data_IF_525672029556
#
_entry.id   IF_525672029556
#
_cell.length_a   1.000
_cell.length_b   1.000
_cell.length_c   1.000
_cell.angle_alpha   90.00
_cell.angle_beta   90.00
_cell.angle_gamma   90.00
#
_symmetry.space_group_name_H-M   'P 1'
#
loop_
_entity.id
_entity.type
_entity.pdbx_description
1 polymer ?
#
# COMPACT_ATOMS: atom_id res chain seq x y z
N UNK A 1 81.11 37.20 -9.38
CA UNK A 1 79.82 37.14 -8.51
C UNK A 1 78.89 38.15 -9.32
N UNK A 2 78.14 36.90 -9.58
CA UNK A 2 77.06 36.95 -10.23
C UNK A 2 75.65 37.20 -9.69
N UNK A 3 74.95 37.85 -10.23
CA UNK A 3 73.06 37.08 -9.64
C UNK A 3 72.46 36.28 -10.08
N UNK A 4 71.76 35.63 -9.40
CA UNK A 4 70.67 34.71 -9.75
C UNK A 4 69.46 35.40 -9.45
N UNK A 5 68.91 34.97 -11.22
CA UNK A 5 67.51 35.87 -11.45
C UNK A 5 66.47 34.60 -11.09
N UNK A 6 65.46 34.94 -9.92
CA UNK A 6 64.38 34.06 -9.99
C UNK A 6 63.24 34.59 -10.80
N UNK A 7 62.71 32.89 -10.95
CA UNK A 7 61.84 33.35 -12.62
C UNK A 7 60.51 33.11 -11.56
N UNK A 8 59.54 33.59 -11.63
CA UNK A 8 58.15 33.79 -10.80
C UNK A 8 57.25 33.05 -12.05
N UNK A 9 56.65 31.76 -12.15
CA UNK A 9 55.83 30.38 -12.38
C UNK A 9 54.58 31.42 -12.43
N UNK A 10 53.78 32.16 -12.99
CA UNK A 10 52.25 32.15 -13.14
C UNK A 10 51.84 31.11 -12.84
N UNK A 11 51.00 30.48 -12.02
CA UNK A 11 50.02 29.52 -12.43
C UNK A 11 48.56 30.20 -12.56
N UNK A 12 47.85 30.16 -13.71
CA UNK A 12 46.49 30.36 -14.49
C UNK A 12 45.89 29.18 -13.77
N UNK A 13 44.76 29.48 -12.71
CA UNK A 13 44.14 29.11 -12.12
C UNK A 13 42.46 28.73 -13.13
N UNK A 14 42.43 28.09 -14.23
CA UNK A 14 40.73 28.15 -15.00
C UNK A 14 40.28 27.11 -13.96
N UNK A 15 39.27 27.96 -13.42
CA UNK A 15 37.72 27.50 -13.11
C UNK A 15 36.55 27.20 -13.95
N UNK A 16 37.05 25.95 -14.03
CA UNK A 16 35.98 25.05 -14.58
C UNK A 16 34.56 25.29 -14.10
N UNK A 17 33.39 26.20 -14.58
CA UNK A 17 32.43 26.35 -13.69
C UNK A 17 31.74 25.01 -14.32
N UNK A 18 31.25 23.81 -13.75
CA UNK A 18 30.70 22.57 -14.17
C UNK A 18 29.35 23.11 -13.61
N UNK A 19 28.47 23.17 -14.59
CA UNK A 19 26.58 23.86 -14.42
C UNK A 19 26.02 22.79 -14.33
N UNK A 20 25.81 21.92 -12.71
CA UNK A 20 24.73 20.76 -12.43
C UNK A 20 23.46 21.58 -12.63
N UNK A 21 23.33 21.11 -14.35
CA UNK A 21 21.78 20.98 -14.31
C UNK A 21 21.27 19.84 -13.67
N UNK A 22 20.54 20.25 -12.43
CA UNK A 22 19.44 19.46 -11.58
C UNK A 22 18.49 19.06 -12.61
N UNK A 23 18.92 17.87 -13.77
CA UNK A 23 17.80 17.13 -14.20
C UNK A 23 17.12 16.52 -13.19
N UNK A 24 15.30 17.17 -12.88
CA UNK A 24 14.01 16.66 -12.26
C UNK A 24 13.96 15.37 -13.23
N UNK A 25 14.35 14.69 -12.62
CA UNK A 25 14.26 13.12 -13.01
C UNK A 25 12.80 13.34 -13.19
N UNK A 26 11.90 13.20 -13.97
CA UNK A 26 10.32 12.97 -13.93
C UNK A 26 10.52 11.40 -13.76
N UNK A 27 10.01 10.82 -12.88
CA UNK A 27 9.49 9.42 -12.79
C UNK A 27 8.54 9.36 -14.30
N UNK A 28 9.08 8.33 -14.87
CA UNK A 28 8.90 7.93 -15.90
C UNK A 28 7.67 6.73 -15.42
N UNK A 29 6.04 6.98 -15.53
CA UNK A 29 5.04 6.02 -14.93
C UNK A 29 5.54 4.58 -14.93
N UNK A 30 5.71 3.93 -14.60
CA UNK A 30 6.03 2.59 -14.58
C UNK A 30 4.87 2.31 -15.73
N UNK A 31 4.82 1.87 -16.79
CA UNK A 31 4.00 1.93 -17.56
C UNK A 31 3.89 0.42 -17.06
N UNK A 32 3.00 -0.40 -16.93
CA UNK A 32 2.68 -2.08 -16.41
C UNK A 32 3.15 -2.81 -17.99
N UNK A 33 4.13 -4.27 -17.25
CA UNK A 33 4.29 -4.73 -18.20
C UNK A 33 2.98 -5.58 -18.83
N UNK A 34 2.52 -5.53 -20.07
CA UNK A 34 1.43 -6.28 -20.53
C UNK A 34 1.35 -7.64 -20.10
N UNK A 35 0.42 -7.50 -19.19
CA UNK A 35 -0.06 -9.04 -18.76
C UNK A 35 -0.57 -10.20 -19.36
N UNK A 36 -1.01 -11.21 -18.92
CA UNK A 36 -1.16 -12.27 -20.27
C UNK A 36 -2.65 -12.51 -19.26
N UNK A 37 -3.85 -12.26 -19.58
CA UNK A 37 -5.69 -12.63 -19.35
C UNK A 37 -5.59 -11.43 -18.77
N UNK A 38 -6.92 -11.05 -18.05
CA UNK A 38 -7.63 -10.13 -17.77
C UNK A 38 -6.68 -9.44 -16.68
N UNK A 39 -6.60 -8.19 -16.26
CA UNK A 39 -5.63 -7.58 -15.76
C UNK A 39 -6.43 -6.13 -15.32
N UNK A 40 -6.84 -6.41 -14.42
CA UNK A 40 -7.70 -4.66 -13.11
C UNK A 40 -6.39 -3.67 -12.54
N UNK A 41 -6.27 -2.60 -13.46
CA UNK A 41 -5.73 -1.87 -12.11
C UNK A 41 -6.48 -0.52 -11.73
N UNK A 42 -6.16 0.67 -10.57
CA UNK A 42 -6.83 1.78 -10.71
C UNK A 42 -5.81 2.65 -11.34
N UNK A 43 -6.00 3.39 -12.54
CA UNK A 43 -5.12 4.26 -13.36
C UNK A 43 -5.21 5.46 -12.61
N UNK A 44 -6.36 6.04 -11.93
CA UNK A 44 -6.15 7.04 -11.30
C UNK A 44 -7.26 7.40 -10.07
N UNK A 45 -6.92 8.03 -8.81
CA UNK A 45 -7.29 8.01 -7.82
C UNK A 45 -8.19 9.59 -8.37
N UNK A 46 -9.57 9.33 -8.74
CA UNK A 46 -10.01 10.53 -9.68
C UNK A 46 -10.52 11.90 -8.62
N UNK A 47 -11.21 11.38 -7.76
CA UNK A 47 -11.48 12.80 -6.31
C UNK A 47 -11.99 11.74 -5.24
N UNK A 48 -11.94 13.00 -4.16
CA UNK A 48 -12.23 12.37 -2.68
C UNK A 48 -13.11 13.42 -2.35
N UNK A 49 -14.24 12.60 -1.74
CA UNK A 49 -15.28 13.49 -0.96
C UNK A 49 -15.65 13.38 0.62
N UNK A 50 -15.45 14.58 1.19
CA UNK A 50 -15.16 14.60 2.75
C UNK A 50 -16.76 14.88 3.55
N UNK A 51 -17.39 14.02 4.00
CA UNK A 51 -18.61 13.51 4.53
C UNK A 51 -18.79 14.71 6.04
N UNK A 52 -17.62 14.98 6.38
CA UNK A 52 -17.67 15.54 7.76
C UNK A 52 -17.63 15.01 9.01
N UNK A 53 -17.45 15.26 10.33
CA UNK A 53 -17.31 14.14 11.40
C UNK A 53 -18.25 14.35 12.08
N UNK A 54 -18.43 13.04 12.88
CA UNK A 54 -19.14 12.90 14.17
C UNK A 54 -18.30 12.26 15.19
N UNK A 55 -18.90 12.21 16.92
CA UNK A 55 -18.52 11.73 17.78
C UNK A 55 -16.90 11.16 17.35
N UNK A 56 -16.19 12.26 17.10
CA UNK A 56 -14.77 12.07 17.06
C UNK A 56 -14.08 11.30 15.94
N UNK A 57 -14.69 11.00 14.69
CA UNK A 57 -14.37 10.23 13.60
C UNK A 57 -14.72 11.21 12.53
N UNK A 58 -14.30 11.53 11.10
CA UNK A 58 -14.33 12.07 9.95
C UNK A 58 -14.47 10.48 9.16
N UNK A 59 -15.63 11.26 7.81
CA UNK A 59 -16.17 9.88 6.88
C UNK A 59 -15.58 10.57 5.65
N UNK A 60 -14.99 9.66 4.92
CA UNK A 60 -14.50 9.46 3.69
C UNK A 60 -14.62 8.82 2.45
N UNK A 61 -14.88 9.43 1.14
CA UNK A 61 -14.75 8.40 0.07
C UNK A 61 -13.62 8.43 -1.36
N UNK A 62 -13.24 7.57 -1.75
CA UNK A 62 -12.23 7.80 -2.64
C UNK A 62 -12.88 7.44 -3.95
N UNK A 63 -13.00 8.49 -5.06
CA UNK A 63 -13.20 8.06 -6.21
C UNK A 63 -12.00 7.33 -7.22
N UNK A 64 -12.11 6.22 -7.78
CA UNK A 64 -11.20 5.29 -8.58
C UNK A 64 -11.50 5.20 -9.76
N UNK A 65 -10.75 5.38 -11.11
CA UNK A 65 -11.10 4.96 -12.01
C UNK A 65 -10.14 3.68 -12.33
N UNK A 66 -11.06 2.93 -13.16
CA UNK A 66 -10.29 1.25 -13.02
C UNK A 66 -10.00 1.51 -14.85
N UNK A 67 -8.52 0.22 -15.27
CA UNK A 67 -8.44 0.13 -16.29
C UNK A 67 -8.18 -1.27 -16.68
N UNK A 68 -8.75 -2.13 -17.65
CA UNK A 68 -8.02 -3.25 -18.38
C UNK A 68 -6.66 -3.41 -18.55
N UNK A 69 -5.73 -3.56 -17.95
CA UNK A 69 -4.42 -3.35 -18.69
C UNK A 69 -3.97 -4.80 -19.10
N UNK A 70 -4.77 -5.98 -18.69
CA UNK A 70 -4.85 -7.19 -19.59
C UNK A 70 -5.00 -7.24 -21.20
N UNK A 71 -4.95 -8.86 -21.72
CA UNK A 71 -5.16 -8.86 -22.90
C UNK A 71 -6.17 -9.88 -22.79
N UNK A 72 -6.83 -9.95 -22.08
CA UNK A 72 -8.42 -10.66 -21.83
C UNK A 72 -9.37 -9.58 -21.13
N UNK A 73 -11.18 -9.58 -21.67
CA UNK A 73 -12.16 -9.08 -20.70
C UNK A 73 -12.25 -9.37 -19.35
N UNK A 74 -12.27 -8.37 -18.77
CA UNK A 74 -12.69 -8.49 -17.08
C UNK A 74 -14.22 -8.56 -16.72
N UNK A 75 -14.65 -9.84 -16.10
CA UNK A 75 -16.00 -9.56 -15.66
C UNK A 75 -16.60 -8.77 -14.86
N UNK A 76 -17.76 -8.05 -15.04
CA UNK A 76 -18.09 -6.89 -14.71
C UNK A 76 -19.85 -6.81 -13.75
N UNK A 77 -19.99 -8.20 -13.79
CA UNK A 77 -21.57 -8.79 -13.74
C UNK A 77 -22.38 -8.71 -12.02
N UNK A 78 -23.14 -7.89 -11.69
CA UNK A 78 -23.58 -8.05 -10.70
C UNK A 78 -25.17 -8.34 -10.74
N UNK A 79 -25.85 -8.05 -11.90
CA UNK A 79 -27.56 -8.15 -12.07
C UNK A 79 -27.72 -9.58 -11.73
N UNK A 80 -29.00 -10.36 -11.62
CA UNK A 80 -29.91 -11.39 -11.55
C UNK A 80 -29.31 -12.02 -13.04
N UNK A 81 -29.45 -11.33 -13.75
CA UNK A 81 -29.82 -11.90 -15.22
C UNK A 81 -27.63 -11.08 -16.07
N UNK A 82 -27.11 -12.24 -15.66
CA UNK A 82 -25.48 -12.22 -16.62
C UNK A 82 -25.93 -12.89 -17.79
N UNK A 83 -25.35 -12.36 -18.92
CA UNK A 83 -25.14 -12.47 -20.07
C UNK A 83 -23.63 -13.53 -20.27
N UNK A 84 -23.50 -14.52 -21.24
CA UNK A 84 -22.29 -15.22 -21.33
C UNK A 84 -21.95 -16.07 -20.18
N UNK A 85 -22.84 -16.72 -19.08
CA UNK A 85 -22.70 -17.72 -18.10
C UNK A 85 -21.80 -17.35 -17.08
N UNK A 86 -21.94 -15.83 -17.06
CA UNK A 86 -21.23 -15.29 -15.81
C UNK A 86 -22.49 -15.15 -14.76
N UNK A 87 -21.83 -15.06 -14.05
CA UNK A 87 -23.05 -15.10 -12.89
C UNK A 87 -23.15 -13.21 -11.68
N UNK A 88 -24.22 -13.50 -10.70
CA UNK A 88 -23.84 -12.33 -10.36
C UNK A 88 -22.54 -11.85 -9.44
N UNK A 89 -21.65 -12.79 -9.36
CA UNK A 89 -20.93 -12.76 -8.09
C UNK A 89 -19.72 -12.35 -8.92
N UNK A 90 -19.46 -11.99 -10.22
CA UNK A 90 -18.56 -11.73 -10.99
C UNK A 90 -18.26 -10.16 -11.32
N UNK A 91 -18.23 -9.60 -10.43
CA UNK A 91 -17.79 -7.68 -10.58
C UNK A 91 -16.60 -7.57 -9.86
N UNK A 92 -16.17 -6.85 -9.96
CA UNK A 92 -14.56 -6.51 -8.73
C UNK A 92 -15.95 -5.58 -7.28
N UNK A 93 -15.16 -5.79 -6.66
CA UNK A 93 -15.60 -5.25 -5.37
C UNK A 93 -14.00 -4.40 -4.90
N UNK A 94 -14.20 -3.11 -4.57
CA UNK A 94 -13.17 -1.83 -4.55
C UNK A 94 -12.74 -1.64 -2.93
N UNK A 95 -11.50 -1.41 -2.13
CA UNK A 95 -11.27 -0.76 -0.89
C UNK A 95 -10.81 -0.14 -0.90
N UNK A 96 -10.90 1.31 -0.09
CA UNK A 96 -10.42 2.38 -0.32
C UNK A 96 -9.81 2.63 1.25
N UNK A 97 -8.36 3.73 1.53
CA UNK A 97 -7.67 3.39 2.85
C UNK A 97 -7.34 4.62 2.61
N UNK A 98 -6.80 5.09 3.51
CA UNK A 98 -6.25 6.25 4.22
C UNK A 98 -4.94 6.15 4.98
N UNK A 99 -3.64 6.71 4.46
CA UNK A 99 -2.61 6.80 5.40
C UNK A 99 -1.93 7.60 5.69
N UNK A 100 -0.96 7.75 6.53
CA UNK A 100 0.04 8.77 7.07
C UNK A 100 1.56 8.44 7.52
N UNK A 101 2.19 9.37 7.31
CA UNK A 101 4.14 9.42 7.55
C UNK A 101 3.88 10.53 8.41
N UNK A 102 3.84 10.07 9.81
CA UNK A 102 4.40 11.14 10.59
C UNK A 102 5.85 10.56 11.65
N UNK A 103 6.46 11.23 12.21
CA UNK A 103 7.84 10.83 12.63
C UNK A 103 8.41 9.94 12.51
N UNK A 104 8.68 9.67 10.75
CA UNK A 104 9.54 8.08 10.76
C UNK A 104 8.57 7.12 10.76
N UNK A 105 7.21 7.25 11.14
CA UNK A 105 6.38 5.98 11.32
C UNK A 105 4.92 5.96 9.77
N UNK A 106 5.10 5.00 8.83
CA UNK A 106 3.99 5.11 7.87
C UNK A 106 2.86 4.05 8.65
N UNK A 107 1.90 4.41 9.02
CA UNK A 107 0.37 4.09 9.49
C UNK A 107 -0.48 4.13 8.70
N UNK A 108 -1.77 2.79 8.46
CA UNK A 108 -2.77 3.13 8.43
C UNK A 108 -3.80 3.56 9.08
N UNK A 109 -4.70 4.94 9.20
CA UNK A 109 -5.09 5.87 10.06
C UNK A 109 -7.12 5.07 9.68
N UNK A 110 -7.33 4.85 8.42
CA UNK A 110 -8.66 5.07 7.79
C UNK A 110 -8.51 3.83 7.13
N UNK A 111 -9.92 3.48 6.86
CA UNK A 111 -10.70 2.17 5.68
C UNK A 111 -11.71 2.01 5.53
N UNK A 112 -12.56 1.83 4.49
CA UNK A 112 -14.03 2.13 4.16
C UNK A 112 -14.27 0.35 3.84
N UNK A 113 -15.57 -0.15 4.01
CA UNK A 113 -16.37 -1.40 3.49
C UNK A 113 -15.90 -1.20 1.76
N UNK A 114 -16.40 -2.47 1.19
CA UNK A 114 -16.08 -2.53 -0.23
C UNK A 114 -16.81 -1.56 -0.87
N UNK A 115 -17.46 -0.90 -2.08
CA UNK A 115 -17.99 -0.64 -3.22
C UNK A 115 -18.08 -2.19 -4.33
N UNK A 116 -19.27 -2.62 -4.03
CA UNK A 116 -19.38 -3.57 -5.23
C UNK A 116 -19.48 -2.93 -6.41
N UNK A 117 -18.66 -3.22 -7.64
CA UNK A 117 -18.69 -3.15 -8.79
C UNK A 117 -20.28 -2.94 -9.32
N UNK A 118 -20.78 -2.54 -10.72
CA UNK A 118 -21.97 -2.91 -11.16
C UNK A 118 -22.24 -2.96 -12.64
N UNK A 119 -21.36 -1.32 -13.58
CA UNK A 119 -21.59 -1.88 -14.69
C UNK A 119 -20.35 -1.14 -15.25
N UNK A 120 -19.61 -1.64 -16.19
CA UNK A 120 -18.81 -0.84 -16.81
C UNK A 120 -18.67 -0.21 -17.73
N UNK A 121 -18.37 1.17 -17.82
CA UNK A 121 -18.75 2.18 -18.89
C UNK A 121 -18.02 2.07 -20.01
N UNK A 122 -16.75 0.58 -20.10
CA UNK A 122 -16.07 0.93 -21.01
C UNK A 122 -15.53 2.58 -21.90
N UNK A 123 -15.08 2.95 -21.11
CA UNK A 123 -14.74 4.34 -22.07
C UNK A 123 -13.18 4.23 -22.60
N UNK A 124 -12.68 4.86 -23.44
CA UNK A 124 -11.59 5.26 -23.81
C UNK A 124 -10.85 6.02 -23.65
N UNK A 125 -9.74 5.88 -22.97
CA UNK A 125 -8.60 6.88 -22.89
C UNK A 125 -7.06 6.29 -23.04
N UNK A 126 -6.43 6.35 -23.99
CA UNK A 126 -5.20 5.53 -24.58
C UNK A 126 -4.36 5.99 -23.71
N UNK A 127 -4.00 7.27 -23.19
CA UNK A 127 -3.08 7.64 -22.48
C UNK A 127 -3.05 7.69 -21.04
N UNK A 128 -4.21 6.79 -20.60
CA UNK A 128 -4.31 6.75 -19.15
C UNK A 128 -4.45 5.58 -18.70
N UNK A 129 -5.19 4.11 -19.58
CA UNK A 129 -5.10 2.95 -19.53
C UNK A 129 -4.10 2.49 -20.00
N UNK A 130 -4.18 1.55 -20.95
CA UNK A 130 -3.57 0.89 -21.72
C UNK A 130 -2.59 1.36 -22.94
N UNK A 131 -1.16 1.84 -22.80
CA UNK A 131 -0.01 2.44 -24.14
C UNK A 131 -0.56 1.68 -25.02
N UNK A 132 -0.65 2.75 -26.47
CA UNK A 132 -0.98 1.89 -27.61
C UNK A 132 -1.96 1.30 -27.99
N UNK A 133 -3.54 1.13 -27.02
CA UNK A 133 -4.16 0.00 -26.88
C UNK A 133 -5.57 1.03 -27.08
N UNK A 134 -6.35 1.29 -28.00
CA UNK A 134 -7.53 1.64 -28.17
C UNK A 134 -8.67 1.02 -26.99
N UNK A 135 -9.29 1.21 -26.26
CA UNK A 135 -10.38 0.47 -25.85
C UNK A 135 -11.29 -0.41 -26.82
N UNK A 136 -10.90 -1.75 -26.22
CA UNK A 136 -11.58 -2.88 -27.43
C UNK A 136 -13.80 -2.55 -26.91
N UNK A 137 -14.82 -2.77 -27.46
CA UNK A 137 -15.71 -2.98 -26.80
C UNK A 137 -15.91 -4.49 -26.47
N UNK A 138 -15.79 -4.83 -25.27
CA UNK A 138 -16.29 -6.27 -24.95
C UNK A 138 -17.60 -6.96 -25.28
N UNK A 139 -17.68 -8.16 -25.59
CA UNK A 139 -18.67 -8.86 -26.18
C UNK A 139 -20.17 -9.06 -25.57
N UNK A 140 -20.30 -8.60 -24.50
CA UNK A 140 -21.12 -8.88 -22.79
C UNK A 140 -21.49 -7.28 -22.84
N UNK A 141 -20.89 -6.20 -23.53
CA UNK A 141 -20.93 -5.11 -23.29
C UNK A 141 -20.66 -4.26 -22.10
N UNK A 142 -21.41 -3.59 -21.12
CA UNK A 142 -21.32 -3.52 -19.88
C UNK A 142 -21.01 -3.92 -18.66
N UNK A 143 -21.58 -5.61 -18.89
CA UNK A 143 -21.17 -6.42 -18.48
C UNK A 143 -19.73 -7.07 -18.45
N UNK A 144 -18.87 -6.50 -18.71
CA UNK A 144 -17.37 -6.74 -19.20
C UNK A 144 -16.86 -5.34 -19.22
N UNK A 145 -15.72 -5.20 -18.60
CA UNK A 145 -14.43 -4.18 -19.00
C UNK A 145 -13.51 -4.71 -20.11
N UNK A 146 -13.89 -4.00 -21.42
CA UNK A 146 -13.18 -4.51 -22.08
C UNK A 146 -11.75 -3.82 -21.97
N UNK A 147 -10.80 -4.48 -23.04
CA UNK A 147 -8.94 -4.46 -23.00
C UNK A 147 -8.74 -3.03 -23.79
N UNK A 148 -7.92 -2.62 -22.29
CA UNK A 148 -8.15 -0.76 -22.84
C UNK A 148 -8.70 0.16 -22.14
N UNK A 149 -9.99 -0.57 -21.95
CA UNK A 149 -11.49 0.14 -21.86
C UNK A 149 -11.06 0.56 -20.01
N UNK A 150 -11.76 2.30 -19.62
CA UNK A 150 -11.90 2.20 -18.14
C UNK A 150 -13.10 2.45 -17.82
N UNK A 151 -13.00 2.41 -16.60
CA UNK A 151 -14.38 2.91 -15.73
C UNK A 151 -14.12 3.31 -14.50
N UNK A 152 -15.21 4.77 -14.15
CA UNK A 152 -15.03 5.24 -13.42
C UNK A 152 -16.12 5.11 -11.89
N UNK A 153 -15.70 5.20 -11.04
CA UNK A 153 -16.50 5.18 -9.92
C UNK A 153 -15.94 6.52 -8.99
N UNK A 154 -16.52 7.59 -9.10
CA UNK A 154 -16.26 9.03 -8.32
C UNK A 154 -16.75 8.54 -7.11
N UNK A 155 -16.02 9.38 -6.25
CA UNK A 155 -16.51 9.24 -4.68
C UNK A 155 -17.64 8.97 -3.93
N UNK A 156 -18.79 9.83 -4.81
CA UNK A 156 -20.21 9.62 -4.42
C UNK A 156 -20.49 8.41 -4.42
N UNK A 157 -20.23 7.45 -5.56
CA UNK A 157 -20.56 6.50 -5.89
C UNK A 157 -19.66 5.58 -4.92
N UNK A 158 -18.51 5.83 -4.29
CA UNK A 158 -18.07 4.90 -3.90
C UNK A 158 -18.23 5.14 -1.96
N UNK A 159 -18.99 6.15 -2.03
CA UNK A 159 -19.75 6.67 -0.74
C UNK A 159 -21.09 6.75 -0.14
N UNK A 160 -21.62 7.36 -1.37
CA UNK A 160 -23.34 7.38 -1.13
C UNK A 160 -24.07 6.22 -1.59
N UNK A 161 -23.56 5.19 -2.10
CA UNK A 161 -24.08 3.57 -2.15
C UNK A 161 -23.78 2.39 -0.77
N UNK A 162 -24.72 1.83 -0.47
CA UNK A 162 -24.33 0.75 0.26
C UNK A 162 -23.43 0.02 -0.42
N UNK A 163 -22.32 -0.33 0.85
CA UNK A 163 -21.47 -1.28 1.24
C UNK A 163 -21.15 -2.24 1.31
N UNK A 164 -20.25 -3.19 0.93
CA UNK A 164 -20.19 -4.86 1.67
C UNK A 164 -19.23 -4.99 2.88
N UNK A 165 -19.08 -5.59 3.70
CA UNK A 165 -17.70 -5.52 5.02
C UNK A 165 -16.99 -6.56 4.09
N UNK A 166 -15.41 -6.22 4.34
CA UNK A 166 -14.25 -6.82 3.65
C UNK A 166 -14.26 -8.14 4.23
N UNK A 167 -14.98 -8.44 5.23
CA UNK A 167 -15.01 -9.85 6.25
C UNK A 167 -15.74 -11.10 4.91
N UNK A 168 -16.77 -10.48 3.58
CA UNK A 168 -17.31 -11.38 3.09
C UNK A 168 -16.56 -11.69 1.85
N UNK A 169 -15.31 -10.82 1.56
CA UNK A 169 -14.38 -11.40 0.78
C UNK A 169 -13.29 -11.68 0.85
N UNK A 170 -12.87 -13.23 0.04
CA UNK A 170 -11.79 -13.78 -0.08
C UNK A 170 -10.81 -12.93 -1.25
N UNK A 171 -9.83 -12.13 -0.81
CA UNK A 171 -9.05 -11.14 -1.96
C UNK A 171 -8.03 -12.25 -3.00
N UNK A 172 -7.99 -13.65 -2.09
CA UNK A 172 -6.87 -14.50 -3.18
C UNK A 172 -7.55 -14.67 -4.37
N UNK A 173 -9.16 -15.39 -4.29
CA UNK A 173 -9.79 -16.20 -5.05
C UNK A 173 -10.76 -14.64 -5.80
N UNK A 174 -11.30 -13.71 -4.83
CA UNK A 174 -11.80 -12.87 -5.66
C UNK A 174 -13.70 -13.52 -4.70
N UNK A 175 -13.65 -14.53 -4.08
CA UNK A 175 -14.99 -15.17 -4.09
C UNK A 175 -15.25 -14.56 -2.97
N UNK A 176 -16.88 -14.32 -3.32
CA UNK A 176 -17.55 -13.48 -1.88
C UNK A 176 -18.81 -13.44 -1.82
N UNK A 177 -19.68 -13.09 -1.04
CA UNK A 177 -21.06 -13.32 -0.24
C UNK A 177 -22.00 -12.33 -1.70
N UNK A 178 -22.40 -12.91 -2.37
CA UNK A 178 -23.46 -11.75 -3.06
C UNK A 178 -25.15 -12.29 -3.10
N UNK A 179 -26.28 -11.32 -2.75
CA UNK A 179 -26.19 -10.05 -1.90
C UNK A 179 -25.17 -9.77 -1.08
N UNK A 180 -24.84 -9.13 -0.74
CA UNK A 180 -23.95 -8.63 0.19
C UNK A 180 -24.45 -8.18 1.68
N UNK A 181 -23.81 -8.50 2.77
CA UNK A 181 -24.94 -7.79 3.85
C UNK A 181 -24.58 -6.25 3.96
N UNK A 182 -25.55 -5.34 4.00
CA UNK A 182 -25.70 -4.11 3.73
C UNK A 182 -26.74 -3.42 5.23
N UNK A 183 -26.15 -2.99 6.45
CA UNK A 183 -26.56 -2.34 7.57
C UNK A 183 -27.43 -0.85 7.43
N UNK A 184 -27.07 0.19 5.59
CA UNK A 184 -27.11 1.01 5.82
C UNK A 184 -26.09 2.00 6.83
N UNK A 185 -26.35 3.28 6.73
CA UNK A 185 -25.53 4.16 7.16
C UNK A 185 -26.43 4.70 8.48
N UNK A 186 -25.76 5.03 9.58
CA UNK A 186 -26.27 5.64 10.69
C UNK A 186 -25.45 6.77 11.20
N UNK A 187 -23.88 7.14 11.02
CA UNK A 187 -23.00 8.20 11.00
C UNK A 187 -22.48 8.16 9.67
N UNK A 188 -22.02 9.76 9.44
CA UNK A 188 -21.17 10.12 8.20
C UNK A 188 -19.88 9.11 7.57
N UNK A 189 -19.07 8.27 8.60
CA UNK A 189 -18.52 8.02 8.51
C UNK A 189 -18.43 6.18 8.52
N UNK A 190 -19.91 5.88 8.19
CA UNK A 190 -20.66 4.39 8.33
C UNK A 190 -19.95 3.67 7.08
N UNK A 191 -19.72 2.84 7.15
CA UNK A 191 -19.36 1.81 5.86
C UNK A 191 -17.96 2.57 5.06
N UNK A 192 -17.51 3.74 4.87
CA UNK A 192 -16.83 4.89 4.39
C UNK A 192 -15.31 4.93 5.10
N UNK A 193 -14.50 5.51 4.67
CA UNK A 193 -13.35 5.41 4.90
C UNK A 193 -13.08 6.28 6.34
N UNK A 194 -13.18 5.68 7.19
CA UNK A 194 -13.59 6.24 8.99
C UNK A 194 -12.39 6.34 9.56
N UNK A 195 -11.78 7.47 9.94
CA UNK A 195 -10.77 7.87 10.43
C UNK A 195 -10.85 9.02 11.36
N UNK A 196 -10.01 8.32 12.84
CA UNK A 196 -10.18 9.20 14.05
C UNK A 196 -9.78 10.89 13.48
N UNK A 197 -10.89 11.80 14.14
CA UNK A 197 -10.60 13.42 14.03
C UNK A 197 -8.63 13.74 14.43
N UNK A 198 -7.96 12.90 15.85
CA UNK A 198 -6.74 13.00 16.27
C UNK A 198 -5.84 12.59 15.25
N UNK A 199 -6.23 11.72 14.19
CA UNK A 199 -5.07 11.39 13.01
C UNK A 199 -5.05 12.25 11.78
N UNK A 200 -6.09 13.11 11.57
CA UNK A 200 -6.24 14.00 10.32
C UNK A 200 -6.28 15.12 11.15
N UNK A 201 -5.99 15.94 12.28
CA UNK A 201 -5.71 17.29 12.90
C UNK A 201 -4.59 17.94 12.85
N UNK A 202 -4.37 18.87 11.75
CA UNK A 202 -3.33 19.40 11.32
C UNK A 202 -2.42 20.16 12.93
N UNK A 203 -3.15 20.32 13.59
CA UNK A 203 -2.55 21.17 15.33
C UNK A 203 -1.69 19.24 15.75
N UNK A 204 -2.53 18.55 15.71
CA UNK A 204 -1.81 17.38 16.54
C UNK A 204 -0.63 16.45 15.35
N UNK A 205 -0.77 17.05 14.02
CA UNK A 205 0.16 15.93 12.98
C UNK A 205 0.78 16.97 12.30
N UNK A 206 1.13 18.29 13.06
CA UNK A 206 2.32 18.73 12.01
C UNK A 206 3.36 18.19 11.08
N UNK A 207 3.36 18.55 10.14
CA UNK A 207 4.83 17.68 9.39
C UNK A 207 3.78 16.44 9.12
N UNK A 208 2.99 16.26 8.90
CA UNK A 208 2.28 14.31 8.36
C UNK A 208 2.26 14.70 7.49
N UNK A 209 2.43 13.50 6.33
CA UNK A 209 1.73 13.35 5.24
C UNK A 209 0.91 12.18 4.91
N UNK A 210 -0.22 12.45 3.69
CA UNK A 210 -0.79 12.00 3.71
C UNK A 210 -1.08 10.79 2.06
N UNK A 211 -1.47 10.02 2.30
CA UNK A 211 -2.01 9.08 0.73
C UNK A 211 -3.40 8.71 0.95
N UNK A 212 -4.29 8.62 -0.35
CA UNK A 212 -5.20 7.89 0.11
C UNK A 212 -4.47 6.43 -1.23
N UNK A 213 -5.67 5.78 -1.31
CA UNK A 213 -5.53 4.36 -2.08
C UNK A 213 -7.01 3.86 -2.04
N UNK A 214 -6.72 3.14 -3.52
CA UNK A 214 -7.94 2.70 -3.84
C UNK A 214 -7.22 1.31 -4.20
N UNK A 215 -7.82 0.14 -3.71
CA UNK A 215 -7.88 -1.52 -4.17
C UNK A 215 -8.91 -1.88 -5.01
N UNK A 216 -8.41 -3.12 -6.00
CA UNK A 216 -9.73 -3.76 -6.88
C UNK A 216 -9.38 -5.21 -6.29
N UNK A 217 -10.74 -5.94 -6.23
CA UNK A 217 -10.61 -7.04 -6.10
C UNK A 217 -11.98 -8.18 -7.25
N UNK A 218 -11.16 -8.63 -8.50
CA UNK A 218 -11.69 -8.98 -9.54
C UNK A 218 -11.24 -10.69 -9.58
N UNK A 219 -12.44 -11.74 -10.22
CA UNK A 219 -12.58 -12.52 -9.93
C UNK A 219 -11.34 -13.22 -11.00
N UNK A 220 -11.68 -12.92 -12.11
CA UNK A 220 -10.84 -13.76 -13.31
C UNK A 220 -9.45 -13.16 -13.88
N UNK A 221 -9.64 -11.41 -12.93
CA UNK A 221 -8.38 -11.25 -12.78
C UNK A 221 -7.23 -12.16 -11.57
N UNK A 222 -8.02 -12.28 -10.16
CA UNK A 222 -7.43 -13.44 -9.38
C UNK A 222 -7.06 -14.43 -10.04
N UNK A 223 -7.75 -15.21 -10.88
CA UNK A 223 -7.88 -16.44 -11.41
C UNK A 223 -6.25 -16.41 -12.53
N UNK A 224 -5.99 -14.99 -13.26
CA UNK A 224 -5.08 -15.37 -13.69
C UNK A 224 -3.94 -14.83 -13.43
N UNK A 225 -3.87 -14.34 -11.78
CA UNK A 225 -2.59 -14.68 -10.87
C UNK A 225 -2.04 -12.99 -11.48
N UNK A 226 -3.60 -12.13 -12.18
CA UNK A 226 -2.97 -10.92 -11.58
C UNK A 226 -3.14 -9.71 -10.97
N UNK A 227 -3.67 -10.08 -9.68
CA UNK A 227 -4.21 -9.65 -8.57
C UNK A 227 -3.02 -8.98 -7.51
N UNK A 228 -1.83 -8.80 -7.67
CA UNK A 228 -0.85 -8.39 -7.46
C UNK A 228 -0.56 -6.66 -7.34
N UNK A 229 -0.88 -6.26 -8.67
CA UNK A 229 -0.69 -4.58 -9.01
C UNK A 229 -2.49 -3.91 -8.94
N UNK A 230 -3.16 -4.29 -8.47
CA UNK A 230 -4.62 -3.93 -8.12
C UNK A 230 -4.64 -2.32 -7.34
N UNK A 231 -3.96 -2.12 -6.73
CA UNK A 231 -3.82 -0.91 -5.80
C UNK A 231 -3.22 0.33 -6.49
N UNK A 232 -3.33 1.33 -6.37
CA UNK A 232 -2.75 2.64 -6.24
C UNK A 232 -3.21 3.54 -5.57
N UNK A 233 -2.69 4.59 -5.18
CA UNK A 233 -2.30 5.37 -3.96
C UNK A 233 -2.46 7.00 -4.28
N UNK A 234 -2.88 7.74 -3.85
CA UNK A 234 -1.95 9.73 -4.45
C UNK A 234 -1.94 10.30 -2.89
N UNK A 235 -1.53 11.11 -3.31
CA UNK A 235 -0.85 12.03 -2.06
C UNK A 235 -2.08 13.01 -1.98
N UNK A 236 -2.41 13.27 -0.57
CA UNK A 236 -3.38 14.32 -0.13
C UNK A 236 -3.06 15.12 0.89
N UNK A 237 -3.76 16.19 1.45
CA UNK A 237 -3.37 17.05 2.68
C UNK A 237 -4.92 17.26 3.08
N UNK A 238 -4.76 17.61 4.39
CA UNK A 238 -5.80 18.20 4.84
C UNK A 238 -6.10 19.59 5.56
N UNK A 239 -6.92 20.07 5.06
CA UNK A 239 -7.86 21.57 5.38
C UNK A 239 -7.86 21.99 6.62
N UNK A 240 -6.85 22.46 7.28
CA UNK A 240 -7.32 23.26 8.71
C UNK A 240 -8.62 23.59 9.18
N UNK A 241 -8.94 22.75 10.54
CA UNK A 241 -10.58 22.85 11.07
C UNK A 241 -11.86 22.62 10.34
N UNK A 242 -11.97 21.79 9.13
CA UNK A 242 -12.78 21.32 8.25
C UNK A 242 -12.59 19.84 8.28
N UNK A 243 -10.85 19.26 8.39
CA UNK A 243 -10.61 18.08 7.89
C UNK A 243 -10.73 17.47 6.73
N UNK A 244 -11.04 18.13 6.09
CA UNK A 244 -11.17 17.92 4.35
C UNK A 244 -10.01 17.38 3.45
N UNK A 245 -10.25 16.78 3.41
CA UNK A 245 -9.04 15.83 1.82
C UNK A 245 -9.46 16.79 0.54
N UNK A 246 -8.02 16.75 0.58
CA UNK A 246 -7.61 17.27 -0.90
C UNK A 246 -6.63 16.32 -1.64
N UNK A 247 -6.95 16.08 -2.91
CA UNK A 247 -5.86 15.46 -3.41
C UNK A 247 -4.62 16.04 -4.01
N UNK A 248 -3.46 15.78 -4.09
CA UNK A 248 -1.89 16.43 -5.15
C UNK A 248 -2.94 16.49 -6.61
N UNK A 249 -2.71 17.73 -6.60
CA UNK A 249 -3.07 18.12 -8.24
C UNK A 249 -2.13 17.29 -9.45
N UNK A 250 -2.97 16.85 -10.28
CA UNK A 250 -1.59 16.56 -11.59
C UNK A 250 -0.80 17.99 -11.87
N UNK A 251 -0.01 17.38 -12.23
CA UNK A 251 1.38 18.42 -12.23
C UNK A 251 2.82 17.54 -13.47
N UNK A 252 2.18 17.94 -14.55
CA UNK A 252 1.58 18.77 -15.48
C UNK A 252 0.42 18.02 -15.90
N UNK A 253 -0.66 19.64 -16.22
CA UNK A 253 -1.74 19.14 -16.30
C UNK A 253 -1.77 17.34 -17.42
N UNK A 254 -2.50 16.76 -17.26
CA UNK A 254 -2.54 16.05 -18.21
C UNK A 254 -2.04 14.38 -17.45
N UNK A 255 -1.01 14.81 -16.55
CA UNK A 255 -0.13 13.53 -15.43
C UNK A 255 -0.93 13.38 -14.53
N UNK A 256 -1.21 11.99 -14.68
CA UNK A 256 -1.88 11.68 -13.22
C UNK A 256 -0.92 11.86 -11.65
N UNK A 257 -1.09 12.58 -10.80
CA UNK A 257 -0.27 12.30 -9.70
C UNK A 257 -0.87 10.77 -9.22
N UNK A 258 -1.09 10.73 -9.52
CA UNK A 258 -1.79 8.94 -8.79
C UNK A 258 -0.31 7.86 -9.33
N UNK A 259 0.09 7.23 -8.08
CA UNK A 259 1.01 6.25 -8.81
C UNK A 259 0.12 4.67 -8.75
N UNK A 260 0.46 4.23 -9.73
CA UNK A 260 -0.12 3.01 -10.12
C UNK A 260 0.65 2.03 -10.02
N UNK A 261 -0.56 1.00 -10.07
CA UNK A 261 -0.02 -0.36 -9.76
C UNK A 261 0.98 -0.80 -8.51
N UNK A 262 0.70 0.06 -7.63
CA UNK A 262 1.33 -0.10 -6.19
C UNK A 262 0.50 0.42 -5.09
N UNK A 263 0.64 -0.49 -4.14
CA UNK A 263 -0.20 0.23 -2.32
C UNK A 263 0.51 1.10 -2.15
N UNK A 264 -0.14 1.96 -1.39
CA UNK A 264 0.45 3.43 -0.53
C UNK A 264 1.84 2.81 0.41
N UNK A 265 1.99 1.81 0.59
CA UNK A 265 3.94 1.82 1.53
C UNK A 265 4.79 2.04 0.85
N UNK A 266 4.57 1.90 -0.50
CA UNK A 266 5.88 2.45 -1.66
C UNK A 266 6.01 4.01 -1.46
N UNK A 267 4.70 4.63 -0.82
CA UNK A 267 4.99 6.00 -0.86
C UNK A 267 6.27 6.07 0.14
N UNK A 268 6.54 5.10 1.43
CA UNK A 268 7.31 5.76 2.23
C UNK A 268 8.90 5.58 1.97
N UNK A 269 9.43 4.38 1.37
CA UNK A 269 10.57 4.55 0.79
C UNK A 269 10.93 5.51 -0.47
N UNK A 270 9.61 6.23 -1.37
CA UNK A 270 9.54 7.21 -2.05
C UNK A 270 10.16 8.43 -1.38
N UNK A 271 9.47 8.52 -0.52
CA UNK A 271 9.96 9.54 0.51
C UNK A 271 11.48 10.13 1.36
N UNK A 272 11.53 8.63 1.37
CA UNK A 272 12.90 8.84 2.87
C UNK A 272 13.29 7.00 2.00
N UNK A 273 14.80 7.43 1.54
CA UNK A 273 15.40 6.28 0.73
C UNK A 273 16.02 5.47 1.88
N UNK A 274 16.07 5.66 2.85
CA UNK A 274 16.51 4.37 4.11
C UNK A 274 15.76 3.79 4.38
N UNK A 275 14.83 3.72 3.76
CA UNK A 275 13.38 3.00 3.84
C UNK A 275 13.61 1.52 2.66
N UNK A 276 13.78 0.39 3.63
CA UNK A 276 13.57 -0.95 2.35
C UNK A 276 12.55 -1.44 2.49
N UNK A 277 11.96 -1.80 0.91
CA UNK A 277 10.77 -2.80 1.10
C UNK A 277 10.91 -3.88 0.30
N UNK A 278 10.29 -4.92 1.11
CA UNK A 278 10.55 -6.45 0.74
C UNK A 278 9.11 -6.62 0.42
N UNK A 279 9.10 -7.96 -0.46
CA UNK A 279 7.64 -8.67 -0.68
C UNK A 279 8.12 -9.90 -0.56
N UNK A 280 7.25 -10.47 0.34
CA UNK A 280 7.07 -11.78 1.22
C UNK A 280 5.87 -12.60 0.47
N UNK A 281 6.13 -13.32 -0.76
CA UNK A 281 5.16 -13.77 -0.89
C UNK A 281 5.29 -15.52 -0.14
N UNK A 282 3.47 -15.77 -0.23
CA UNK A 282 3.52 -16.98 0.19
C UNK A 282 2.60 -17.96 -0.81
N UNK A 283 3.49 -19.00 -0.90
CA UNK A 283 3.38 -19.38 -2.37
C UNK A 283 1.93 -20.40 -2.68
N UNK A 284 1.17 -20.73 -3.27
CA UNK A 284 0.16 -20.88 -3.46
C UNK A 284 -0.67 -21.40 -4.80
N UNK A 285 -1.57 -21.86 -4.95
CA UNK A 285 -2.23 -21.84 -6.46
C UNK A 285 -2.24 -20.36 -7.21
N UNK A 286 -2.70 -19.92 -6.13
CA UNK A 286 -2.89 -17.95 -6.45
C UNK A 286 -1.62 -17.62 -5.56
N UNK A 287 -0.63 -16.71 -6.39
CA UNK A 287 0.16 -16.01 -4.94
C UNK A 287 -0.68 -15.05 -4.01
N UNK A 288 -0.40 -15.23 -2.92
CA UNK A 288 -0.69 -14.30 -1.69
C UNK A 288 0.17 -13.24 -1.17
N UNK A 289 0.65 -11.97 -1.08
CA UNK A 289 1.35 -11.94 -1.00
C UNK A 289 1.45 -10.50 0.16
N UNK A 290 2.56 -10.02 0.72
CA UNK A 290 2.64 -9.10 1.88
C UNK A 290 4.37 -8.40 1.56
N UNK A 291 3.59 -7.09 1.59
CA UNK A 291 5.27 -5.69 1.24
C UNK A 291 5.23 -5.71 2.80
N UNK A 292 6.36 -5.60 2.85
CA UNK A 292 7.06 -5.22 4.33
C UNK A 292 8.17 -4.33 3.83
N UNK A 293 7.96 -3.10 4.64
CA UNK A 293 8.77 -1.89 4.54
C UNK A 293 9.56 -1.55 6.24
N UNK A 294 10.92 -1.64 5.72
CA UNK A 294 11.59 -1.26 7.50
C UNK A 294 12.50 0.13 7.09
N UNK A 295 12.40 0.48 8.34
CA UNK A 295 13.71 1.46 8.19
C UNK A 295 13.99 1.43 9.54
N UNK A 296 15.68 1.54 9.84
CA UNK A 296 16.30 1.47 11.16
C UNK A 296 17.22 2.60 11.11
N UNK A 297 17.07 2.90 12.29
CA UNK A 297 18.04 4.60 12.44
C UNK A 297 18.78 4.45 13.68
N UNK A 298 20.15 4.82 13.82
CA UNK A 298 21.00 4.75 14.98
C UNK A 298 20.75 5.66 15.99
N UNK A 299 20.52 5.63 16.86
CA UNK A 299 19.88 6.42 18.40
C UNK A 299 20.91 6.73 18.91
N UNK A 300 21.71 6.64 19.36
CA UNK A 300 22.91 6.21 20.02
C UNK A 300 24.06 5.65 20.56
N UNK A 301 24.95 5.61 20.05
CA UNK A 301 26.12 4.75 20.76
C UNK A 301 25.85 3.20 20.31
N UNK A 302 25.32 1.87 20.80
CA UNK A 302 25.30 0.78 19.89
C UNK A 302 23.81 0.95 19.80
N UNK A 303 22.71 1.24 20.34
CA UNK A 303 21.00 1.13 20.28
C UNK A 303 20.51 1.58 18.66
N UNK A 304 20.01 1.16 18.04
CA UNK A 304 19.27 1.70 16.99
C UNK A 304 17.85 0.82 17.11
N UNK A 305 16.82 2.27 16.38
CA UNK A 305 15.47 2.31 16.21
C UNK A 305 14.93 1.20 15.09
N UNK A 306 14.00 0.47 14.93
CA UNK A 306 13.56 -0.06 14.22
C UNK A 306 11.94 0.00 14.04
N UNK A 307 11.96 0.91 12.51
CA UNK A 307 10.35 0.72 12.09
C UNK A 307 10.23 0.00 11.08
N UNK A 308 8.85 -0.90 11.47
CA UNK A 308 8.26 -2.01 10.30
C UNK A 308 6.77 -1.61 9.73
N UNK A 309 6.21 -1.39 9.28
CA UNK A 309 5.35 -1.49 8.13
C UNK A 309 5.28 -3.19 7.23
N UNK A 310 3.88 -3.62 7.60
CA UNK A 310 3.30 -4.84 6.80
C UNK A 310 2.09 -4.64 6.61
N UNK A 311 1.98 -4.59 5.23
CA UNK A 311 0.76 -4.60 4.26
C UNK A 311 0.48 -5.77 3.89
N UNK A 312 -0.74 -6.16 3.86
CA UNK A 312 -1.05 -7.44 3.02
C UNK A 312 -1.91 -7.02 2.14
N UNK A 313 -1.47 -7.51 0.75
CA UNK A 313 -1.90 -6.77 -0.32
C UNK A 313 -3.19 -7.97 -0.87
N UNK A 314 -3.08 -9.02 -0.94
CA UNK A 314 -4.27 -9.96 -0.78
C UNK A 314 -4.44 -11.16 -0.36
N UNK A 315 -3.77 -11.68 0.72
CA UNK A 315 -3.68 -12.76 1.45
C UNK A 315 -4.64 -13.28 2.03
N UNK A 316 -5.85 -13.94 1.87
CA UNK A 316 -7.11 -14.38 2.80
C UNK A 316 -6.34 -14.75 4.02
N UNK A 317 -5.39 -15.69 4.04
CA UNK A 317 -4.75 -16.42 5.01
C UNK A 317 -4.26 -15.60 5.80
N UNK A 318 -4.09 -14.66 5.99
CA UNK A 318 -4.13 -12.94 6.85
C UNK A 318 -2.81 -13.96 7.84
N UNK A 319 -2.36 -12.71 8.11
CA UNK A 319 -1.66 -12.86 9.39
C UNK A 319 -1.74 -12.48 10.74
N UNK A 320 -1.22 -13.47 11.42
CA UNK A 320 -1.28 -13.11 13.33
C UNK A 320 -0.36 -13.28 14.12
N UNK A 321 1.23 -13.45 13.67
CA UNK A 321 2.53 -12.77 14.39
C UNK A 321 3.26 -12.36 13.28
N UNK A 322 3.91 -11.06 13.96
CA UNK A 322 5.00 -10.66 13.48
C UNK A 322 6.17 -11.48 14.47
N UNK A 323 7.36 -11.55 14.08
CA UNK A 323 8.60 -11.55 14.81
C UNK A 323 10.31 -10.79 14.22
N UNK A 324 10.79 -10.79 15.11
CA UNK A 324 11.84 -10.68 14.81
C UNK A 324 12.78 -10.89 15.41
N UNK A 325 13.81 -11.95 14.79
CA UNK A 325 15.00 -13.03 15.63
C UNK A 325 15.92 -12.50 15.28
N UNK A 326 16.73 -12.14 16.42
CA UNK A 326 18.37 -11.78 16.27
C UNK A 326 19.57 -12.65 16.62
N UNK A 327 20.37 -12.64 15.50
CA UNK A 327 21.51 -14.46 16.11
C UNK A 327 22.06 -14.34 17.28
N UNK A 328 22.21 -13.10 18.13
CA UNK A 328 22.87 -13.25 19.44
C UNK A 328 21.30 -12.71 20.35
N UNK A 329 22.23 -12.99 21.71
CA UNK A 329 21.42 -12.12 22.73
C UNK A 329 21.00 -11.04 22.61
N UNK A 330 19.91 -9.76 22.28
CA UNK A 330 20.63 -8.34 22.29
C UNK A 330 19.28 -8.02 23.10
N UNK A 331 19.62 -7.11 23.94
CA UNK A 331 18.76 -6.39 24.58
C UNK A 331 17.76 -5.55 23.52
N UNK A 332 16.59 -5.57 23.95
CA UNK A 332 15.24 -4.81 22.88
C UNK A 332 14.77 -4.46 24.42
N UNK A 333 14.05 -2.78 23.40
CA UNK A 333 12.96 -2.31 24.15
C UNK A 333 12.31 -1.40 23.57
N UNK A 334 11.28 -0.02 24.10
CA UNK A 334 10.67 0.56 23.76
C UNK A 334 9.75 -0.39 22.52
N UNK A 335 9.61 -1.33 22.49
CA UNK A 335 8.80 -2.11 21.84
C UNK A 335 7.28 -1.37 21.72
N UNK A 336 6.51 -1.34 20.36
CA UNK A 336 5.31 -0.85 20.30
C UNK A 336 4.56 -1.69 18.81
N UNK A 337 3.02 -0.91 18.66
CA UNK A 337 2.18 -1.59 17.78
C UNK A 337 1.03 -0.31 17.25
N UNK A 338 0.69 -0.58 16.36
CA UNK A 338 0.11 0.13 15.95
C UNK A 338 -0.82 -0.60 14.43
N UNK A 339 -2.02 -0.80 14.43
CA UNK A 339 -2.93 -0.71 13.75
C UNK A 339 -3.76 -0.20 12.96
N UNK A 340 -4.71 -0.78 12.24
CA UNK A 340 -6.52 -0.07 11.85
C UNK A 340 -7.14 -1.01 12.23
N UNK A 341 -8.30 -0.39 13.29
CA UNK A 341 -9.25 -1.06 13.78
C UNK A 341 -10.33 -1.44 13.03
N UNK A 342 -10.73 -2.18 12.66
CA UNK A 342 -11.99 -3.32 11.77
C UNK A 342 -12.94 -1.90 12.23
N UNK A 343 -13.51 -1.98 11.18
CA UNK A 343 -15.03 -0.76 11.12
C UNK A 343 -16.18 -1.68 11.53
N UNK A 344 -16.92 -0.82 12.22
CA UNK A 344 -18.10 -0.93 12.80
C UNK A 344 -19.15 -2.25 12.02
N UNK A 345 -19.57 -3.39 12.53
CA UNK A 345 -20.20 -4.34 11.58
C UNK A 345 -19.74 -5.09 10.99
N UNK A 346 -18.02 -4.91 11.16
CA UNK A 346 -17.14 -6.33 11.21
C UNK A 346 -17.24 -7.16 11.96
N UNK A 347 -17.23 -8.72 12.24
CA UNK A 347 -16.96 -9.04 13.15
C UNK A 347 -15.16 -9.03 13.88
N UNK A 348 -14.68 -8.68 13.55
CA UNK A 348 -13.32 -8.94 13.71
C UNK A 348 -13.02 -8.06 14.94
N UNK A 349 -12.20 -8.46 16.14
CA UNK A 349 -12.01 -7.92 17.23
C UNK A 349 -10.79 -6.85 16.90
N UNK A 350 -11.04 -5.96 17.58
CA UNK A 350 -10.22 -4.45 17.07
C UNK A 350 -8.92 -4.82 18.59
N UNK A 351 -8.61 -5.73 19.60
CA UNK A 351 -7.82 -5.94 20.26
C UNK A 351 -6.33 -6.11 19.91
N UNK A 352 -5.85 -4.80 20.68
CA UNK A 352 -4.14 -4.64 20.14
C UNK A 352 -3.51 -5.53 20.00
N UNK A 353 -2.45 -6.24 18.95
CA UNK A 353 -1.09 -7.02 19.41
C UNK A 353 -0.33 -6.82 20.55
N UNK A 354 -0.12 -7.74 21.75
CA UNK A 354 1.06 -6.73 22.62
C UNK A 354 2.10 -7.20 21.96
N UNK A 355 3.30 -6.36 22.43
CA UNK A 355 4.93 -7.02 21.94
C UNK A 355 5.59 -7.74 23.43
N UNK A 356 5.84 -8.46 23.13
CA UNK A 356 7.19 -9.31 23.83
C UNK A 356 7.90 -9.54 23.29
N UNK A 357 9.27 -9.06 24.32
CA UNK A 357 10.66 -8.93 23.96
C UNK A 357 11.16 -10.27 25.08
N UNK A 358 11.57 -11.30 24.90
CA UNK A 358 11.51 -12.29 25.54
C UNK A 358 13.58 -12.08 26.00
N UNK A 359 13.64 -11.81 26.92
CA UNK A 359 14.81 -11.82 27.67
C UNK A 359 16.03 -12.47 27.50
N UNK A 360 17.01 -11.98 27.04
CA UNK A 360 18.49 -12.97 26.30
C UNK A 360 18.53 -13.48 25.21
N UNK A 361 17.52 -13.49 24.43
CA UNK A 361 16.98 -14.27 23.02
C UNK A 361 17.79 -13.25 22.78
N UNK A 362 17.37 -12.46 22.25
CA UNK A 362 17.29 -11.19 20.81
C UNK A 362 16.01 -11.27 20.50
N UNK A 363 15.11 -11.44 20.54
CA UNK A 363 13.72 -11.77 19.95
C UNK A 363 12.64 -11.14 20.56
N UNK A 364 11.57 -10.63 19.77
CA UNK A 364 10.67 -9.52 19.90
C UNK A 364 9.56 -10.03 18.80
N UNK A 365 8.44 -10.09 19.63
CA UNK A 365 7.31 -10.68 18.82
C UNK A 365 5.91 -10.02 18.95
N UNK A 366 5.22 -9.84 18.04
CA UNK A 366 3.53 -9.55 18.42
C UNK A 366 2.80 -10.58 17.83
N UNK A 367 1.67 -10.76 18.21
CA UNK A 367 0.40 -11.60 18.20
C UNK A 367 -0.62 -11.88 18.88
N UNK A 368 -1.77 -12.15 17.55
CA UNK A 368 -3.18 -12.51 18.59
C UNK A 368 -3.58 -13.78 18.51
N UNK A 369 -4.68 -13.93 18.52
CA UNK A 369 -5.42 -15.54 19.12
C UNK A 369 -5.13 -16.21 17.83
N UNK A 370 -4.92 -17.47 18.14
CA UNK A 370 -5.04 -18.46 16.69
C UNK A 370 -6.13 -18.40 16.06
N UNK A 371 -6.46 -18.88 14.77
CA UNK A 371 -7.39 -19.04 14.26
C UNK A 371 -8.36 -20.07 14.98
N UNK A 372 -8.05 -20.93 14.93
CA UNK A 372 -9.21 -21.82 15.71
C UNK A 372 -9.50 -21.67 17.12
N UNK A 373 -8.73 -20.79 18.38
CA UNK A 373 -9.32 -20.21 19.41
C UNK A 373 -10.11 -19.14 19.36
N UNK A 374 -9.79 -18.44 17.98
CA UNK A 374 -10.55 -17.28 17.96
C UNK A 374 -10.62 -16.83 15.96
N UNK A 375 -11.55 -17.25 15.36
CA UNK A 375 -11.49 -16.95 13.90
C UNK A 375 -12.15 -16.00 13.93
N UNK A 376 -12.50 -14.54 14.65
CA UNK A 376 -12.41 -13.18 14.63
C UNK A 376 -11.37 -12.64 15.16
N UNK A 377 -10.32 -13.11 15.73
CA UNK A 377 -8.80 -12.31 16.27
C UNK A 377 -8.66 -11.32 15.53
N UNK A 378 -8.39 -10.07 15.95
CA UNK A 378 -7.63 -8.87 15.01
C UNK A 378 -6.09 -9.51 14.32
N UNK A 379 -6.36 -10.37 13.14
CA UNK A 379 -5.50 -10.47 12.54
C UNK A 379 -5.19 -9.59 11.34
N UNK A 380 -3.82 -9.37 10.47
CA UNK A 380 -3.01 -8.37 10.10
C UNK A 380 -4.33 -9.04 8.53
N UNK A 381 -5.38 -8.67 8.19
CA UNK A 381 -6.33 -9.11 7.27
C UNK A 381 -5.68 -8.25 5.10
N UNK A 382 -6.65 -8.79 4.49
CA UNK A 382 -6.00 -7.83 3.32
C UNK A 382 -6.65 -6.77 3.49
N UNK A 383 -6.06 -5.83 2.51
CA UNK A 383 -6.15 -4.34 1.82
C UNK A 383 -6.07 -3.53 3.24
N UNK A 384 -5.00 -4.25 4.31
CA UNK A 384 -4.61 -3.42 5.72
C UNK A 384 -3.09 -3.34 5.91
N UNK A 385 -2.59 -2.35 6.59
CA UNK A 385 -1.34 -2.73 7.47
C UNK A 385 -1.26 -2.33 8.73
N UNK A 386 -0.22 -2.96 9.02
CA UNK A 386 -0.03 -2.83 10.25
C UNK A 386 1.77 -2.53 10.98
N UNK A 387 1.46 -1.57 11.85
CA UNK A 387 3.10 -0.89 12.59
C UNK A 387 3.25 -1.35 12.95
N UNK A 388 4.96 -1.72 13.03
CA UNK A 388 5.67 -2.09 14.37
C UNK A 388 6.91 -1.36 14.87
N UNK A 389 7.60 -1.48 16.24
CA UNK A 389 8.66 -0.74 16.19
C UNK A 389 9.32 -1.21 17.57
N UNK A 390 10.83 -1.20 18.17
CA UNK A 390 11.46 -1.30 18.89
C UNK A 390 12.33 -0.62 18.73
N UNK A 391 13.62 -0.46 19.78
CA UNK A 391 14.71 -0.64 19.89
C UNK A 391 15.41 -1.97 20.35
N UNK A 392 16.96 -1.83 19.67
CA UNK A 392 17.89 -2.92 20.10
C UNK A 392 19.55 -2.54 19.78
N UNK A 393 20.17 -2.95 20.81
CA UNK A 393 21.77 -2.84 20.82
C UNK A 393 22.29 -4.07 19.64
N UNK A 394 21.47 -4.15 18.92
CA UNK A 394 22.41 -4.70 17.44
C UNK A 394 21.86 -3.72 16.04
N UNK A 395 22.78 -3.46 15.21
CA UNK A 395 22.67 -2.98 13.80
C UNK A 395 21.98 -4.25 13.00
N UNK A 396 21.17 -3.10 11.63
CA UNK A 396 20.06 -4.00 10.94
C UNK A 396 20.85 -5.03 10.47
N UNK A 397 21.73 -5.91 10.77
CA UNK A 397 22.97 -6.83 9.83
C UNK A 397 22.18 -8.75 9.21
N UNK A 398 21.61 -8.82 10.73
CA UNK A 398 21.41 -10.30 10.43
C UNK A 398 19.98 -10.69 11.33
N UNK A 399 19.24 -9.90 11.78
CA UNK A 399 17.72 -10.95 11.79
C UNK A 399 16.47 -11.25 11.71
N UNK A 400 16.27 -12.48 11.34
CA UNK A 400 15.22 -13.26 10.33
C UNK A 400 14.12 -12.51 10.93
N UNK A 401 13.42 -12.05 10.60
CA UNK A 401 11.36 -12.17 10.35
C UNK A 401 10.94 -12.79 10.00
N UNK A 402 9.89 -13.06 10.73
CA UNK A 402 8.79 -14.15 10.43
C UNK A 402 7.52 -13.60 10.29
N UNK A 403 6.62 -14.17 9.41
CA UNK A 403 4.89 -13.80 9.16
C UNK A 403 4.44 -15.02 9.80
N UNK A 404 3.71 -15.12 10.83
CA UNK A 404 2.51 -16.61 11.00
C UNK A 404 1.55 -16.27 10.31
N UNK A 405 0.95 -17.27 9.43
CA UNK A 405 0.06 -17.35 8.55
C UNK A 405 -1.38 -17.86 9.94
N UNK A 406 -2.84 -16.84 9.38
CA UNK A 406 -3.61 -16.95 10.37
C UNK A 406 -4.61 -18.10 10.37
N UNK A 407 -5.24 -18.03 8.71
CA UNK A 407 -5.60 -19.37 8.20
C UNK A 407 -5.54 -20.24 8.69
N UNK A 408 -5.69 -21.63 9.07
CA UNK A 408 -4.65 -22.89 8.26
C UNK A 408 -4.53 -23.09 6.93
N UNK A 409 -3.38 -23.64 6.92
CA UNK A 409 -3.01 -23.93 5.56
C UNK A 409 -1.54 -24.10 5.31
N UNK A 410 -0.63 -25.02 4.50
CA UNK A 410 0.99 -24.75 4.45
C UNK A 410 1.30 -23.79 3.18
N UNK A 411 2.61 -23.30 3.74
CA UNK A 411 2.91 -22.98 5.04
C UNK A 411 2.31 -22.43 5.81
N UNK A 412 2.55 -22.25 7.53
CA UNK A 412 2.02 -22.00 8.49
C UNK A 412 2.52 -20.65 8.76
N UNK A 413 3.98 -20.42 8.37
CA UNK A 413 4.70 -19.30 8.34
C UNK A 413 5.89 -18.77 7.13
N UNK A 414 6.23 -17.59 7.19
CA UNK A 414 6.96 -17.51 6.06
C UNK A 414 8.07 -16.80 7.07
N UNK A 415 9.17 -16.97 6.59
CA UNK A 415 10.89 -16.38 6.75
C UNK A 415 11.47 -15.74 5.95
N UNK A 416 11.66 -14.51 6.39
CA UNK A 416 12.53 -13.51 5.41
C UNK A 416 13.82 -12.95 6.27
N UNK A 417 14.95 -12.14 5.37
CA UNK A 417 15.72 -11.37 5.70
C UNK A 417 15.91 -9.93 5.08
N UNK A 418 16.22 -8.91 5.33
CA UNK A 418 16.44 -8.31 4.53
C UNK A 418 18.28 -8.30 4.30
N UNK A 419 18.53 -7.58 2.68
CA UNK A 419 19.67 -7.96 2.34
C UNK A 419 20.46 -6.86 3.88
N UNK A 420 21.80 -7.29 3.37
CA UNK A 420 22.54 -6.48 3.84
C UNK A 420 22.99 -5.10 3.13
N UNK A 421 22.99 -4.87 1.81
CA UNK A 421 22.80 -4.46 1.21
C UNK A 421 21.92 -4.53 -0.17
N UNK A 422 21.23 -3.20 0.20
CA UNK A 422 19.90 -3.00 -1.28
C UNK A 422 20.23 -2.35 -2.56
N UNK A 423 21.98 -2.27 -2.42
CA UNK A 423 22.10 -1.54 -4.10
C UNK A 423 22.76 -2.92 -4.96
N UNK A 424 22.04 -3.00 -5.61
CA UNK A 424 22.05 -4.30 -6.50
C UNK A 424 23.09 -4.15 -7.56
N UNK A 425 24.25 -2.59 -7.84
CA UNK A 425 25.31 -2.47 -8.40
C UNK A 425 24.63 -1.81 -9.49
N UNK A 426 23.17 -1.96 -10.09
CA UNK A 426 22.86 -1.15 -11.06
C UNK A 426 22.94 0.71 -11.10
N UNK A 427 22.87 1.29 -9.99
CA UNK A 427 23.73 2.23 -9.67
C UNK A 427 24.99 2.81 -10.38
N UNK A 428 25.78 1.71 -10.60
CA UNK A 428 27.53 2.26 -10.93
C UNK A 428 28.14 3.21 -10.47
N UNK A 429 27.72 3.31 -8.59
CA UNK A 429 27.76 4.34 -7.81
C UNK A 429 28.30 3.55 -6.42
N UNK A 430 29.05 4.41 -5.55
CA UNK A 430 29.23 3.62 -4.21
C UNK A 430 28.12 4.70 -3.26
N UNK A 431 27.36 4.98 -3.91
CA UNK A 431 26.63 6.86 -3.10
C UNK A 431 25.65 5.80 -2.02
N UNK A 432 25.27 4.87 -2.19
CA UNK A 432 24.56 3.78 -1.07
C UNK A 432 25.20 3.16 -0.06
N UNK A 433 26.91 3.32 0.05
CA UNK A 433 27.93 2.47 0.71
C UNK A 433 28.46 3.75 1.86
N UNK A 434 28.03 3.75 3.09
CA UNK A 434 28.60 4.07 4.19
C UNK A 434 30.64 4.73 4.32
N UNK A 435 30.44 3.22 3.84
CA UNK A 435 32.46 3.27 3.52
C UNK A 435 32.70 2.73 2.74
N UNK A 436 33.77 3.00 1.71
CA UNK A 436 34.65 1.73 1.01
C UNK A 436 35.74 1.52 1.60
N UNK A 437 35.74 0.49 2.27
CA UNK A 437 37.74 0.46 2.36
C UNK A 437 38.18 0.09 1.37
N UNK A 438 39.53 0.26 1.04
CA UNK A 438 40.53 0.20 -0.03
C UNK A 438 40.79 -1.36 0.16
#
# INVERSE_FOLDING_TARGET
MTPIRARYLSVVLVAAAVGFASGSASAALAQGMPTTGPDVTVVDIYDIDSYGGANGFHGYAVGTTSCNIGDDELNWCNTGSCGGGLSSKQHPVIAQNLYRLKAGRFEQIGMSWLKHGFFATNKGNAQTCKVGTSCITPPLGFQQLGIGCTDTYWAGLNGDQPLGPRSEVNATTSNFIFPYTNVGFSQVYDQRVKVADADVDPAQNAGALYWVEGQYVSDNDAAAGNGLNNASYRKATVSPGTFALNMEPDNPPGYFATVREHSAIHAWPAIDPAVELFYVDVPGAVIERFEVARKVTAVDGDTWHYEYAIHNVNSDRSARAFSVDFADPTPISAAGFHDIDSHSGEPYSTADWTPVATPGTGTVSWSTSTFASDPNANALRWATLYSFWFDADAPPSTAVQTIELFKPGSPTAVTFTFPLFSDGFQSHNLTAWSAAVP
#
